data_IF_461636495169
#
_entry.id   IF_461636495169
#
_cell.length_a   1.000
_cell.length_b   1.000
_cell.length_c   1.000
_cell.angle_alpha   90.00
_cell.angle_beta   90.00
_cell.angle_gamma   90.00
#
_symmetry.space_group_name_H-M   'P 1'
#
loop_
_entity.id
_entity.type
_entity.pdbx_description
1 polymer ?
#
# COMPACT_ATOMS: atom_id res chain seq x y z
N UNK A 1 -11.22 1.04 3.90
CA UNK A 1 -10.34 1.24 3.27
C UNK A 1 -10.55 2.80 2.35
N UNK A 2 -11.37 2.22 0.69
CA UNK A 2 -10.77 3.74 -0.31
C UNK A 2 -11.62 4.74 0.47
N UNK A 3 -12.47 4.69 1.01
CA UNK A 3 -13.45 6.05 1.77
C UNK A 3 -12.52 6.57 2.59
N UNK A 4 -11.58 5.86 3.81
CA UNK A 4 -10.40 6.88 4.49
C UNK A 4 -9.57 7.26 3.78
N UNK A 5 -8.74 6.25 2.45
CA UNK A 5 -7.81 6.65 1.61
C UNK A 5 -8.39 7.77 0.97
N UNK A 6 -9.32 8.33 0.14
CA UNK A 6 -9.82 9.23 -0.47
C UNK A 6 -9.96 10.52 0.45
N UNK A 7 -10.27 10.32 1.51
CA UNK A 7 -10.33 11.60 2.95
C UNK A 7 -9.17 12.08 3.47
N UNK A 8 -7.93 11.61 3.25
CA UNK A 8 -6.61 12.46 3.58
C UNK A 8 -6.35 12.88 2.88
N UNK A 9 -5.44 13.86 3.98
CA UNK A 9 -5.02 15.21 3.04
C UNK A 9 -3.92 15.12 2.02
N UNK A 10 -3.76 15.32 0.93
CA UNK A 10 -2.60 15.16 0.27
C UNK A 10 -2.60 13.70 -1.00
N UNK A 11 -3.69 13.28 -0.74
CA UNK A 11 -4.35 12.14 -1.82
C UNK A 11 -4.22 12.44 -3.02
N UNK A 12 -3.49 11.84 -4.04
CA UNK A 12 -3.69 12.42 -5.63
C UNK A 12 -4.30 11.50 -5.80
N UNK A 13 -5.80 11.08 -6.68
CA UNK A 13 -6.76 10.33 -7.30
C UNK A 13 -6.15 9.32 -8.44
N UNK A 14 -5.54 10.55 -9.25
CA UNK A 14 -4.88 9.70 -10.30
C UNK A 14 -3.91 8.75 -10.01
N UNK A 15 -3.30 8.95 -9.30
CA UNK A 15 -1.92 7.85 -8.86
C UNK A 15 -2.54 6.70 -8.27
N UNK A 16 -3.93 6.48 -8.06
CA UNK A 16 -4.77 5.87 -7.27
C UNK A 16 -4.91 4.48 -8.31
N UNK A 17 -4.22 2.81 -8.45
CA UNK A 17 -4.84 1.43 -9.06
C UNK A 17 -5.02 0.81 -8.18
N UNK A 18 -6.48 0.56 -8.57
CA UNK A 18 -6.98 -0.49 -7.77
C UNK A 18 -6.80 -1.92 -8.36
N UNK A 19 -6.01 -2.71 -8.01
CA UNK A 19 -5.93 -4.27 -8.25
C UNK A 19 -6.93 -5.06 -7.86
N UNK A 20 -7.19 -5.84 -8.75
CA UNK A 20 -8.26 -7.29 -8.07
C UNK A 20 -7.84 -8.28 -9.21
N UNK A 21 -8.24 -9.21 -8.28
CA UNK A 21 -7.42 -10.92 -8.65
C UNK A 21 -8.54 -11.40 -9.20
N UNK A 22 -9.17 -11.43 -10.15
CA UNK A 22 -10.43 -11.93 -10.81
C UNK A 22 -11.14 -10.68 -11.28
N UNK A 23 -11.73 -11.88 -12.17
CA UNK A 23 -13.25 -10.76 -12.78
C UNK A 23 -14.86 -10.82 -12.25
N UNK A 24 -14.04 -10.21 -10.97
CA UNK A 24 -15.54 -9.99 -10.36
C UNK A 24 -16.17 -7.90 -10.52
N UNK A 25 -17.29 -8.23 -10.48
CA UNK A 25 -17.97 -7.49 -11.12
C UNK A 25 -18.10 -6.06 -9.71
N UNK A 26 -18.66 -6.66 -9.05
CA UNK A 26 -18.81 -6.10 -7.95
C UNK A 26 -17.62 -5.21 -7.19
N UNK A 27 -16.15 -5.67 -7.04
CA UNK A 27 -14.62 -4.49 -6.42
C UNK A 27 -14.30 -3.67 -7.68
N UNK A 28 -14.89 -4.38 -9.23
CA UNK A 28 -14.56 -2.87 -10.27
C UNK A 28 -15.65 -2.25 -10.07
N UNK A 29 -16.97 -2.00 -9.92
CA UNK A 29 -17.68 -1.17 -9.58
C UNK A 29 -17.21 -0.36 -8.41
N UNK A 30 -17.11 -0.74 -7.51
CA UNK A 30 -16.89 0.28 -6.60
C UNK A 30 -15.58 0.83 -6.48
N UNK A 31 -14.23 0.30 -7.28
CA UNK A 31 -13.67 1.68 -7.74
C UNK A 31 -13.99 2.05 -8.60
N UNK A 32 -14.90 1.72 -9.88
CA UNK A 32 -15.32 3.44 -10.93
C UNK A 32 -16.41 3.81 -10.22
N UNK A 33 -17.28 3.74 -9.46
CA UNK A 33 -18.03 4.54 -8.11
C UNK A 33 -17.03 5.53 -7.96
N UNK A 34 -15.99 5.76 -7.06
CA UNK A 34 -14.91 6.28 -6.61
C UNK A 34 -14.63 7.34 -7.93
N UNK A 35 -14.46 6.50 -9.03
CA UNK A 35 -13.53 7.03 -10.27
C UNK A 35 -12.14 7.10 -10.23
N UNK A 36 -11.54 5.57 -9.57
CA UNK A 36 -10.46 5.01 -10.26
C UNK A 36 -10.16 4.37 -10.57
N UNK A 37 -8.72 3.73 -11.16
CA UNK A 37 -8.53 2.94 -12.10
C UNK A 37 -8.82 1.77 -11.32
N UNK A 38 -9.17 0.49 -11.92
CA UNK A 38 -9.45 -0.97 -11.66
C UNK A 38 -8.74 -1.22 -12.44
N UNK A 39 -7.63 -2.39 -12.49
CA UNK A 39 -7.33 -3.51 -13.27
C UNK A 39 -7.46 -4.92 -12.57
N UNK A 40 -8.14 -5.42 -13.53
CA UNK A 40 -8.66 -7.17 -12.95
C UNK A 40 -7.24 -7.83 -13.87
N UNK A 41 -7.12 -8.81 -13.24
CA UNK A 41 -6.14 -9.84 -13.88
C UNK A 41 -6.45 -11.10 -13.73
N UNK A 42 -6.56 -12.43 -14.45
CA UNK A 42 -6.73 -14.25 -14.41
C UNK A 42 -5.65 -14.15 -13.21
N UNK A 43 -6.56 -14.67 -12.13
CA UNK A 43 -5.87 -15.60 -11.05
C UNK A 43 -5.08 -16.73 -11.18
N UNK A 44 -3.19 -16.81 -10.80
CA UNK A 44 -3.06 -17.62 -10.96
C UNK A 44 -2.02 -18.32 -9.92
N UNK A 45 -2.60 -19.84 -9.72
CA UNK A 45 -1.92 -21.03 -8.67
C UNK A 45 -3.07 -20.56 -7.71
N UNK A 46 -2.90 -20.83 -6.21
CA UNK A 46 -4.04 -21.41 -5.05
C UNK A 46 -3.30 -21.11 -3.97
N UNK A 47 -4.35 -20.61 -3.13
CA UNK A 47 -3.63 -20.04 -1.06
C UNK A 47 -2.80 -18.82 -1.29
N UNK A 48 -1.79 -19.25 -0.76
CA UNK A 48 -0.71 -17.92 -0.45
C UNK A 48 0.17 -17.72 -1.99
N UNK A 49 0.69 -18.62 -2.76
CA UNK A 49 0.93 -18.71 -3.92
C UNK A 49 0.11 -17.70 -5.20
N UNK A 50 -1.09 -17.90 -4.48
CA UNK A 50 -2.15 -17.08 -5.44
C UNK A 50 -1.84 -15.60 -5.41
N UNK A 51 -1.78 -15.35 -3.92
CA UNK A 51 -1.69 -13.93 -3.10
C UNK A 51 -0.24 -13.49 -3.92
N UNK A 52 0.96 -14.12 -4.05
CA UNK A 52 2.11 -13.76 -4.05
C UNK A 52 2.34 -13.52 -5.57
N UNK A 53 1.72 -14.30 -6.61
CA UNK A 53 1.48 -13.96 -8.12
C UNK A 53 0.81 -12.76 -8.52
N UNK A 54 -0.52 -12.59 -7.58
CA UNK A 54 -1.16 -11.43 -7.46
C UNK A 54 -0.31 -9.80 -7.31
N UNK A 55 0.43 -10.02 -5.98
CA UNK A 55 1.32 -8.80 -6.20
C UNK A 55 2.39 -8.57 -6.89
N UNK A 56 2.72 -9.84 -7.11
CA UNK A 56 4.11 -9.61 -8.00
C UNK A 56 3.44 -9.09 -9.88
N UNK A 57 2.09 -9.02 -10.10
CA UNK A 57 1.44 -8.74 -11.39
C UNK A 57 1.11 -7.24 -11.23
N UNK A 58 0.63 -7.05 -9.96
CA UNK A 58 -0.01 -5.54 -9.72
C UNK A 58 1.58 -4.42 -9.28
N UNK A 59 2.74 -5.22 -8.81
CA UNK A 59 3.50 -4.01 -8.53
C UNK A 59 4.37 -3.78 -10.34
N UNK A 60 4.28 -5.38 -10.60
CA UNK A 60 4.87 -4.75 -11.60
C UNK A 60 4.65 -4.31 -13.14
N UNK A 61 2.72 -4.03 -12.80
CA UNK A 61 1.79 -3.17 -13.46
C UNK A 61 1.67 -1.63 -13.09
N UNK A 62 2.05 -1.58 -11.87
CA UNK A 62 2.38 -0.13 -11.22
C UNK A 62 3.64 0.33 -11.87
N UNK A 63 5.05 -0.14 -12.08
CA UNK A 63 6.26 0.55 -12.77
C UNK A 63 5.88 0.95 -14.20
N UNK A 64 4.94 0.03 -14.86
CA UNK A 64 4.28 0.02 -16.65
C UNK A 64 3.82 1.22 -16.12
N UNK A 65 3.17 1.08 -15.42
CA UNK A 65 1.76 2.74 -15.66
C UNK A 65 2.71 3.92 -15.67
N UNK A 66 3.42 3.52 -14.76
CA UNK A 66 4.15 5.18 -14.08
C UNK A 66 5.49 5.27 -14.33
N UNK A 67 6.26 4.94 -15.02
CA UNK A 67 7.73 4.59 -15.34
C UNK A 67 8.61 5.43 -15.15
N UNK A 68 8.15 6.88 -14.49
CA UNK A 68 9.48 7.39 -13.79
C UNK A 68 8.91 7.60 -12.31
N UNK A 69 8.21 6.56 -12.06
CA UNK A 69 8.08 6.47 -10.57
C UNK A 69 8.87 6.00 -9.60
N UNK A 70 10.07 6.21 -8.74
CA UNK A 70 11.04 5.35 -7.77
C UNK A 70 10.48 4.59 -6.60
N UNK A 71 9.16 5.08 -6.15
CA UNK A 71 8.75 4.46 -5.37
C UNK A 71 7.11 4.04 -5.24
N UNK A 72 6.30 3.29 -4.95
CA UNK A 72 5.09 2.87 -4.58
C UNK A 72 4.41 2.34 -2.92
N UNK A 73 3.56 3.10 -2.93
CA UNK A 73 2.57 2.73 -1.77
C UNK A 73 1.89 1.82 -1.79
N UNK A 74 1.70 0.41 -1.27
CA UNK A 74 0.95 -0.44 -1.59
C UNK A 74 0.23 -1.11 -0.14
N UNK A 75 -1.11 -0.78 -0.56
CA UNK A 75 -1.93 -1.13 0.48
C UNK A 75 -3.03 -2.34 0.24
N UNK A 76 -3.45 -2.82 1.21
CA UNK A 76 -4.64 -4.23 1.45
C UNK A 76 -6.21 -3.42 1.64
N UNK A 77 -6.92 -4.09 0.78
CA UNK A 77 -8.34 -3.31 0.98
C UNK A 77 -8.96 -3.85 2.28
N UNK A 78 -8.89 -4.59 3.31
CA UNK A 78 -8.79 -4.10 4.47
C UNK A 78 -8.22 -3.57 6.01
N UNK A 79 -7.60 -2.02 5.23
CA UNK A 79 -7.04 -1.57 6.03
C UNK A 79 -7.78 0.02 6.02
N UNK A 80 -7.62 0.84 7.37
CA UNK A 80 -8.25 2.16 7.65
C UNK A 80 -6.81 2.58 7.40
N UNK A 81 -6.98 4.04 6.63
CA UNK A 81 -5.42 5.30 6.78
C UNK A 81 -5.80 5.61 7.57
N UNK A 82 -4.69 6.38 8.43
CA UNK A 82 -5.05 7.55 8.83
C UNK A 82 -5.26 8.94 8.45
N UNK A 83 -5.65 9.76 8.97
CA UNK A 83 -5.95 11.28 8.32
C UNK A 83 -4.31 12.08 7.62
N UNK A 84 -3.29 11.58 8.18
CA UNK A 84 -1.78 12.36 8.40
C UNK A 84 -1.14 11.24 7.29
N UNK A 85 -1.54 9.93 6.82
CA UNK A 85 -0.91 8.84 6.17
C UNK A 85 -0.10 9.40 5.00
N UNK A 86 -0.37 10.13 3.94
CA UNK A 86 0.19 10.97 3.23
C UNK A 86 1.38 11.86 3.40
N UNK A 87 1.36 12.38 4.83
CA UNK A 87 1.92 13.18 5.04
C UNK A 87 3.11 12.52 6.16
N UNK A 88 3.08 11.61 6.50
CA UNK A 88 3.95 11.10 7.06
C UNK A 88 5.06 10.22 6.03
N UNK A 89 4.48 9.58 5.05
CA UNK A 89 5.12 9.33 3.65
C UNK A 89 6.09 10.50 3.01
N UNK A 90 5.13 11.28 2.82
CA UNK A 90 6.29 12.86 2.51
C UNK A 90 7.54 13.38 3.45
N UNK A 91 7.16 13.20 4.75
CA UNK A 91 8.24 13.68 5.48
C UNK A 91 9.51 12.31 5.33
N UNK A 92 9.20 10.95 5.36
CA UNK A 92 10.29 10.03 5.58
C UNK A 92 10.67 9.48 4.39
N UNK A 93 10.11 9.93 2.89
CA UNK A 93 10.44 8.87 1.85
C UNK A 93 11.81 8.98 1.41
N UNK A 94 12.70 10.74 1.74
CA UNK A 94 13.59 10.92 1.42
C UNK A 94 14.66 9.77 2.06
N UNK A 95 14.25 9.38 2.84
CA UNK A 95 15.29 8.65 3.98
C UNK A 95 15.64 6.49 3.15
N UNK A 96 14.62 6.60 2.06
CA UNK A 96 15.05 5.87 1.23
C UNK A 96 15.84 5.53 0.39
N UNK A 97 16.01 7.32 -0.30
CA UNK A 97 17.06 7.21 -1.10
C UNK A 97 18.63 7.76 -0.61
N UNK A 98 18.27 8.57 0.58
CA UNK A 98 19.66 8.38 1.83
C UNK A 98 20.23 7.51 1.98
N UNK A 99 19.63 6.32 2.76
CA UNK A 99 20.00 5.26 3.35
C UNK A 99 19.47 4.30 2.89
N UNK A 100 20.98 3.30 1.86
CA UNK A 100 20.85 2.50 1.44
C UNK A 100 19.98 0.82 1.99
N UNK A 101 20.79 1.35 3.69
CA UNK A 101 20.16 0.27 4.50
C UNK A 101 18.73 0.17 5.13
N UNK A 102 17.80 1.05 4.75
CA UNK A 102 16.50 1.30 4.78
C UNK A 102 15.99 0.27 3.87
N UNK A 103 14.79 -0.99 4.05
CA UNK A 103 14.30 -1.71 3.28
C UNK A 103 12.76 -1.01 3.20
N UNK A 104 12.04 -0.54 3.62
CA UNK A 104 11.08 -0.19 3.55
C UNK A 104 10.58 1.14 4.50
N UNK A 105 9.41 1.59 4.39
CA UNK A 105 9.03 2.50 5.27
C UNK A 105 7.60 1.83 5.30
N UNK A 106 7.46 1.64 6.75
CA UNK A 106 5.56 1.21 7.26
C UNK A 106 4.90 1.69 7.86
N UNK A 107 3.93 2.29 7.69
CA UNK A 107 2.58 2.69 8.68
C UNK A 107 2.23 1.86 9.48
N UNK A 108 2.67 0.49 9.85
CA UNK A 108 2.43 -0.46 10.42
C UNK A 108 3.04 -0.83 12.40
N UNK A 109 3.26 -0.69 13.41
CA UNK A 109 3.80 -0.71 14.44
C UNK A 109 3.24 -2.19 15.23
N UNK A 110 4.10 -3.58 14.93
CA UNK A 110 3.83 -4.72 15.42
C UNK A 110 3.08 -4.79 17.00
N UNK A 111 4.02 -3.88 17.64
CA UNK A 111 3.72 -3.68 18.94
C UNK A 111 2.81 -2.29 19.25
N UNK A 112 2.01 -1.62 18.44
CA UNK A 112 1.55 -0.41 18.51
C UNK A 112 0.26 -0.57 19.06
N UNK A 113 -0.28 -0.97 20.39
CA UNK A 113 -1.29 -1.58 20.94
C UNK A 113 -1.76 0.06 21.98
N UNK A 114 -3.23 0.48 22.27
CA UNK A 114 -3.51 1.10 22.46
C UNK A 114 -2.39 1.96 24.11
N UNK A 115 -2.31 0.62 24.82
CA UNK A 115 -1.61 1.15 25.88
C UNK A 115 -0.12 1.12 26.33
N UNK A 116 0.66 1.03 25.01
CA UNK A 116 1.65 0.62 24.83
C UNK A 116 2.54 1.86 23.70
N UNK A 117 1.28 3.11 23.29
CA UNK A 117 2.06 3.69 22.35
C UNK A 117 1.43 5.39 22.55
N UNK A 118 2.30 6.28 22.88
CA UNK A 118 1.62 7.55 23.85
C UNK A 118 2.23 8.84 22.76
N UNK A 119 3.50 8.64 21.85
CA UNK A 119 4.39 9.74 21.14
C UNK A 119 3.86 9.58 19.32
N UNK A 120 2.64 10.10 18.76
CA UNK A 120 2.56 10.13 16.92
C UNK A 120 3.75 10.67 16.44
N UNK A 121 5.17 11.55 16.78
CA UNK A 121 5.79 11.88 16.27
C UNK A 121 7.09 10.88 16.14
N UNK A 122 7.38 10.09 16.97
CA UNK A 122 8.62 9.24 17.21
C UNK A 122 8.43 8.13 16.17
N UNK A 123 9.44 7.88 15.62
CA UNK A 123 9.73 6.68 14.56
C UNK A 123 10.87 5.56 15.04
N UNK A 124 10.68 4.34 14.84
CA UNK A 124 11.31 3.63 15.09
C UNK A 124 12.57 3.32 13.59
N UNK A 125 13.31 2.43 13.93
CA UNK A 125 14.28 1.33 12.96
C UNK A 125 14.30 0.05 13.40
N UNK A 126 13.86 -0.94 12.71
CA UNK A 126 13.29 -2.47 13.23
C UNK A 126 13.86 -3.01 12.14
N UNK A 127 14.92 -4.26 12.33
CA UNK A 127 15.00 -5.43 12.16
C UNK A 127 13.81 -6.46 12.20
N UNK A 128 12.66 -6.53 11.13
CA UNK A 128 11.84 -7.18 11.26
C UNK A 128 12.32 -8.68 10.10
N UNK A 129 12.77 -9.67 11.04
CA UNK A 129 13.16 -10.85 10.38
C UNK A 129 11.70 -11.53 9.55
N UNK A 130 11.68 -11.63 8.51
CA UNK A 130 10.08 -12.63 7.82
C UNK A 130 10.29 -13.40 8.61
N UNK A 131 9.51 -13.91 8.74
CA UNK A 131 9.01 -15.31 9.60
C UNK A 131 8.85 -16.27 7.72
N UNK A 132 10.16 -16.96 7.56
CA UNK A 132 9.78 -17.72 6.08
C UNK A 132 8.76 -18.85 6.90
N UNK A 133 7.74 -18.72 5.52
CA UNK A 133 6.43 -19.66 5.63
C UNK A 133 6.93 -21.15 5.37
#
# INVERSE_FOLDING_TARGET
MLRSLLSTSGVIKNMITVFIDGFYDEPLQVAKLFGLRGVQHTPIGSGNARISQHYKAALTATFNLFPDAEYAIVLEEDLDVSPDFFSYFSQTKHLLAEDSSIYCISAWNDQGYEHSTFNNTLLYRLDVKQKTL
#
